data_IF_270120145284
#
_entry.id   IF_270120145284
#
_cell.length_a   1.000
_cell.length_b   1.000
_cell.length_c   1.000
_cell.angle_alpha   90.00
_cell.angle_beta   90.00
_cell.angle_gamma   90.00
#
_symmetry.space_group_name_H-M   'P 1'
#
loop_
_entity.id
_entity.type
_entity.pdbx_description
1 polymer ?
#
# COMPACT_ATOMS: atom_id res chain seq x y z
N UNK A 1 -28.56 -22.72 -8.52
CA UNK A 1 -27.11 -22.41 -10.15
C UNK A 1 -25.80 -21.53 -8.98
N UNK A 2 -25.02 -22.05 -9.13
CA UNK A 2 -23.43 -21.55 -8.87
C UNK A 2 -22.93 -21.16 -9.77
N UNK A 3 -22.66 -19.55 -9.73
CA UNK A 3 -22.16 -18.55 -10.81
C UNK A 3 -20.94 -19.05 -10.60
N UNK A 4 -20.27 -19.76 -11.81
CA UNK A 4 -18.71 -19.58 -11.85
C UNK A 4 -17.70 -18.22 -11.94
N UNK A 5 -16.97 -18.12 -10.84
CA UNK A 5 -16.39 -16.82 -10.71
C UNK A 5 -15.65 -16.90 -12.00
N UNK A 6 -15.52 -16.30 -12.92
CA UNK A 6 -14.64 -15.94 -13.77
C UNK A 6 -13.03 -16.27 -13.39
N UNK A 7 -12.43 -16.83 -14.51
CA UNK A 7 -11.20 -17.03 -14.41
C UNK A 7 -10.40 -15.86 -14.09
N UNK A 8 -9.72 -15.34 -12.83
CA UNK A 8 -9.08 -14.48 -12.77
C UNK A 8 -7.79 -13.72 -13.41
N UNK A 9 -7.04 -15.01 -13.77
CA UNK A 9 -5.38 -15.28 -14.35
C UNK A 9 -5.90 -14.96 -15.96
N UNK A 10 -7.09 -15.04 -16.66
CA UNK A 10 -6.97 -15.38 -18.27
C UNK A 10 -7.46 -13.75 -18.63
N UNK A 11 -8.35 -12.72 -17.10
CA UNK A 11 -8.10 -11.55 -17.49
C UNK A 11 -6.97 -10.81 -17.24
N UNK A 12 -5.92 -10.85 -16.28
CA UNK A 12 -4.79 -10.20 -16.13
C UNK A 12 -3.67 -10.01 -17.24
N UNK A 13 -3.44 -11.63 -17.77
CA UNK A 13 -2.93 -11.96 -18.55
C UNK A 13 -3.40 -11.52 -20.93
N UNK A 14 -4.32 -11.43 -20.51
CA UNK A 14 -5.27 -10.73 -22.22
C UNK A 14 -4.58 -9.16 -22.10
N UNK A 15 -4.85 -8.28 -20.60
CA UNK A 15 -4.32 -7.43 -20.54
C UNK A 15 -2.76 -6.98 -20.73
N UNK A 16 -2.06 -7.45 -20.65
CA UNK A 16 -0.73 -7.38 -20.80
C UNK A 16 -0.09 -8.14 -22.25
N UNK A 17 -1.00 -8.85 -22.75
CA UNK A 17 -0.37 -9.10 -24.01
C UNK A 17 -0.78 -7.85 -24.99
N UNK A 18 -1.64 -6.92 -24.79
CA UNK A 18 -1.97 -5.61 -25.70
C UNK A 18 -3.30 -6.34 -26.42
N UNK A 19 -4.19 -5.46 -26.63
CA UNK A 19 -5.44 -5.32 -27.13
C UNK A 19 -5.65 -6.13 -28.65
N UNK A 20 -4.52 -6.74 -29.15
CA UNK A 20 -5.07 -8.12 -29.89
C UNK A 20 -5.45 -9.48 -29.24
N UNK A 21 -7.36 -9.46 -29.37
CA UNK A 21 -7.66 -10.90 -28.98
C UNK A 21 -7.41 -11.67 -30.07
N UNK A 22 -6.09 -12.46 -29.58
CA UNK A 22 -5.98 -13.60 -30.03
C UNK A 22 -6.96 -14.55 -30.03
N UNK A 23 -7.72 -14.80 -30.50
CA UNK A 23 -9.50 -15.46 -30.15
C UNK A 23 -8.83 -17.24 -30.07
N UNK A 24 -7.63 -17.60 -29.84
CA UNK A 24 -6.79 -18.65 -29.69
C UNK A 24 -6.39 -18.93 -28.56
N UNK A 25 -6.29 -17.67 -28.11
CA UNK A 25 -6.17 -18.03 -26.49
C UNK A 25 -6.54 -17.75 -25.62
N UNK A 26 -8.32 -17.42 -25.84
CA UNK A 26 -8.91 -17.31 -24.46
C UNK A 26 -9.99 -18.69 -24.14
N UNK A 27 -9.64 -19.16 -25.13
CA UNK A 27 -10.54 -20.83 -25.46
C UNK A 27 -9.59 -22.22 -25.04
N UNK A 28 -8.45 -22.04 -25.12
CA UNK A 28 -7.75 -23.19 -24.15
C UNK A 28 -8.21 -23.78 -23.35
N UNK A 29 -8.90 -25.12 -23.60
CA UNK A 29 -8.72 -26.07 -22.51
C UNK A 29 -7.94 -26.84 -21.92
N UNK A 30 -7.63 -26.66 -20.93
CA UNK A 30 -6.38 -27.57 -20.55
C UNK A 30 -6.16 -28.85 -20.86
N UNK A 31 -4.86 -29.25 -20.93
CA UNK A 31 -4.22 -29.85 -21.85
C UNK A 31 -3.55 -30.86 -20.54
N UNK A 32 -3.46 -32.15 -20.61
CA UNK A 32 -2.97 -33.30 -19.86
C UNK A 32 -1.92 -33.02 -20.38
N UNK A 33 -0.54 -32.58 -19.15
CA UNK A 33 0.96 -33.12 -19.75
C UNK A 33 1.90 -33.74 -18.75
N UNK A 34 2.79 -34.86 -19.10
CA UNK A 34 3.65 -35.26 -18.87
C UNK A 34 4.37 -34.71 -17.29
N UNK A 35 4.28 -35.20 -16.02
CA UNK A 35 4.73 -33.93 -15.18
C UNK A 35 6.78 -33.63 -15.30
N UNK A 36 6.88 -34.85 -16.03
CA UNK A 36 8.23 -34.62 -16.49
C UNK A 36 8.81 -33.70 -17.38
N UNK A 37 7.71 -33.38 -18.63
CA UNK A 37 8.12 -32.28 -19.47
C UNK A 37 7.94 -30.98 -19.02
N UNK A 38 7.66 -30.96 -17.46
CA UNK A 38 7.24 -29.50 -16.89
C UNK A 38 9.15 -28.90 -16.13
N UNK A 39 9.43 -27.95 -16.59
CA UNK A 39 10.33 -27.24 -15.57
C UNK A 39 10.51 -26.19 -15.18
N UNK A 40 10.76 -25.34 -13.74
CA UNK A 40 10.56 -24.39 -13.33
C UNK A 40 11.19 -23.12 -14.10
N UNK A 41 10.12 -22.21 -14.23
CA UNK A 41 10.78 -21.08 -15.25
C UNK A 41 11.59 -20.46 -14.60
N UNK A 42 12.58 -19.36 -15.26
CA UNK A 42 13.85 -18.88 -14.61
C UNK A 42 13.80 -17.62 -14.01
N UNK A 43 12.36 -17.49 -13.41
CA UNK A 43 12.21 -15.76 -13.86
C UNK A 43 11.07 -15.92 -12.24
N UNK A 44 11.26 -16.90 -11.16
CA UNK A 44 10.15 -17.63 -10.47
C UNK A 44 11.06 -16.86 -8.93
N UNK A 45 11.07 -16.25 -8.46
CA UNK A 45 11.27 -15.73 -7.16
C UNK A 45 11.53 -16.96 -6.27
N UNK A 46 12.62 -16.94 -5.87
CA UNK A 46 12.83 -18.62 -5.16
C UNK A 46 13.07 -18.08 -3.67
N UNK A 47 11.90 -17.99 -3.25
CA UNK A 47 11.61 -17.55 -1.48
C UNK A 47 11.97 -19.24 -1.07
N UNK A 48 12.35 -19.29 0.66
CA UNK A 48 12.52 -20.45 0.97
C UNK A 48 10.61 -21.31 0.86
N UNK A 49 10.67 -22.29 0.52
CA UNK A 49 9.20 -23.10 0.29
C UNK A 49 8.46 -23.24 1.28
N UNK A 50 7.34 -23.11 1.83
CA UNK A 50 7.11 -23.60 3.13
C UNK A 50 6.98 -25.28 3.25
N UNK A 51 8.00 -26.24 3.63
CA UNK A 51 7.44 -27.74 3.21
C UNK A 51 6.52 -27.90 4.12
N UNK A 52 5.54 -27.76 4.96
CA UNK A 52 4.41 -28.21 5.82
C UNK A 52 3.48 -27.53 4.97
N UNK A 53 3.12 -26.74 4.10
CA UNK A 53 2.29 -26.33 3.27
C UNK A 53 2.56 -26.86 2.01
N UNK A 54 2.96 -27.58 1.72
CA UNK A 54 3.49 -28.57 0.57
C UNK A 54 3.04 -29.89 0.36
N UNK A 55 3.44 -30.07 1.71
CA UNK A 55 2.64 -31.80 2.61
C UNK A 55 1.57 -31.61 1.93
N UNK A 56 0.39 -30.64 2.89
CA UNK A 56 -1.09 -30.42 2.79
C UNK A 56 -1.52 -30.28 1.54
N UNK A 57 -0.94 -29.76 0.56
CA UNK A 57 -1.50 -29.46 -0.50
C UNK A 57 -0.97 -30.97 -1.60
N UNK A 58 0.18 -31.41 -1.37
CA UNK A 58 0.24 -32.86 -1.69
C UNK A 58 -0.84 -33.91 -1.52
N UNK A 59 -1.19 -33.93 -0.38
CA UNK A 59 -2.62 -34.66 0.29
C UNK A 59 -3.61 -34.30 -0.37
N UNK A 60 -3.89 -32.93 -1.26
CA UNK A 60 -5.33 -33.06 -1.07
C UNK A 60 -5.11 -33.02 -2.81
N UNK A 61 -4.02 -32.99 -3.54
CA UNK A 61 -3.83 -33.23 -4.75
C UNK A 61 -4.00 -34.98 -5.03
N UNK A 62 -3.81 -35.76 -4.01
CA UNK A 62 -3.45 -37.23 -4.50
C UNK A 62 -5.36 -37.51 -4.06
N UNK A 63 -6.38 -36.47 -3.48
CA UNK A 63 -7.43 -36.84 -3.60
C UNK A 63 -8.10 -36.47 -4.58
N UNK A 64 -7.98 -35.08 -4.96
CA UNK A 64 -8.85 -34.35 -5.64
C UNK A 64 -8.28 -34.27 -7.01
N UNK A 65 -7.57 -34.36 -7.30
CA UNK A 65 -6.34 -34.03 -8.48
C UNK A 65 -6.31 -32.52 -8.29
N UNK A 66 -5.17 -31.89 -9.74
CA UNK A 66 -4.71 -30.43 -9.82
C UNK A 66 -6.55 -30.17 -10.05
N UNK A 67 -7.00 -28.83 -9.02
CA UNK A 67 -7.86 -28.76 -9.95
C UNK A 67 -7.60 -27.34 -10.55
N UNK A 68 -6.58 -26.79 -10.28
CA UNK A 68 -6.45 -25.12 -11.00
C UNK A 68 -5.00 -25.94 -11.71
N UNK A 69 -5.41 -25.57 -13.37
CA UNK A 69 -4.47 -26.18 -13.91
C UNK A 69 -3.06 -25.14 -13.66
N UNK A 70 -2.18 -25.75 -14.26
CA UNK A 70 -0.31 -24.32 -14.27
C UNK A 70 -0.32 -24.09 -15.15
N UNK A 71 0.08 -22.89 -15.31
CA UNK A 71 0.25 -22.30 -16.17
C UNK A 71 1.93 -22.53 -17.10
N UNK A 72 1.66 -22.62 -18.33
CA UNK A 72 3.03 -22.74 -19.14
C UNK A 72 3.20 -22.21 -20.47
N UNK A 73 4.57 -22.16 -20.73
CA UNK A 73 5.12 -21.75 -22.26
C UNK A 73 5.62 -22.78 -22.61
N UNK A 74 5.94 -23.05 -23.41
CA UNK A 74 6.66 -23.84 -25.04
C UNK A 74 8.38 -23.44 -24.36
N UNK A 75 8.85 -24.32 -23.84
CA UNK A 75 10.93 -24.18 -23.67
C UNK A 75 11.34 -23.89 -25.17
N UNK A 76 11.73 -22.51 -25.24
CA UNK A 76 12.54 -21.71 -26.41
C UNK A 76 13.64 -22.66 -26.94
N UNK A 77 13.38 -23.36 -27.99
CA UNK A 77 14.83 -24.53 -28.76
C UNK A 77 14.51 -26.21 -28.16
N UNK A 78 13.46 -26.05 -27.25
CA UNK A 78 13.26 -27.84 -26.58
C UNK A 78 12.03 -27.81 -26.78
N UNK A 79 11.76 -28.51 -28.23
CA UNK A 79 10.21 -29.47 -28.29
C UNK A 79 9.97 -30.18 -27.36
N UNK A 80 8.66 -30.30 -27.11
CA UNK A 80 8.00 -31.06 -25.71
C UNK A 80 7.96 -30.33 -24.51
N UNK A 81 9.20 -29.65 -23.69
CA UNK A 81 9.83 -29.11 -22.77
C UNK A 81 8.78 -27.85 -22.34
N UNK A 82 8.24 -27.79 -21.36
CA UNK A 82 7.53 -26.23 -21.29
C UNK A 82 8.14 -25.93 -19.90
N UNK A 83 7.96 -24.55 -19.89
CA UNK A 83 8.77 -23.44 -18.84
C UNK A 83 7.49 -22.92 -17.89
N UNK A 84 6.80 -23.25 -16.35
CA UNK A 84 6.55 -22.75 -15.71
C UNK A 84 6.35 -21.94 -15.74
N UNK A 85 5.28 -20.26 -15.50
CA UNK A 85 4.92 -19.40 -15.44
C UNK A 85 4.35 -19.16 -14.22
N UNK A 86 3.51 -19.82 -14.20
CA UNK A 86 2.81 -19.88 -12.92
C UNK A 86 2.02 -21.20 -12.20
N UNK A 87 2.05 -21.40 -10.95
CA UNK A 87 1.37 -23.06 -10.40
C UNK A 87 2.59 -23.63 -9.60
N UNK A 88 4.10 -23.57 -9.44
CA UNK A 88 4.98 -23.76 -9.12
C UNK A 88 4.83 -24.72 -8.54
N UNK A 89 4.42 -24.27 -7.07
CA UNK A 89 3.87 -25.35 -5.66
C UNK A 89 3.13 -26.64 -6.14
N UNK A 90 1.90 -26.21 -6.56
CA UNK A 90 1.00 -27.27 -7.81
C UNK A 90 1.83 -28.25 -8.14
N UNK A 91 2.90 -27.77 -9.14
CA UNK A 91 3.50 -28.72 -9.86
C UNK A 91 4.47 -29.57 -8.74
N UNK A 92 5.46 -28.96 -8.18
CA UNK A 92 6.11 -29.72 -6.92
C UNK A 92 5.16 -30.50 -5.98
N UNK A 93 3.97 -29.78 -5.76
CA UNK A 93 2.91 -31.14 -4.36
C UNK A 93 2.43 -31.97 -5.58
N UNK A 94 2.71 -31.76 -6.52
CA UNK A 94 1.86 -32.85 -7.92
C UNK A 94 2.77 -34.39 -7.77
N UNK A 95 4.23 -33.65 -8.14
CA UNK A 95 5.63 -34.66 -7.99
C UNK A 95 5.64 -35.36 -6.30
N UNK A 96 5.15 -34.62 -5.38
CA UNK A 96 5.27 -35.02 -4.09
C UNK A 96 3.98 -36.35 -4.22
N UNK A 97 2.78 -35.49 -4.88
CA UNK A 97 1.63 -36.72 -4.54
C UNK A 97 1.75 -38.22 -6.09
N UNK A 98 2.86 -38.23 -6.39
CA UNK A 98 3.71 -38.94 -7.40
C UNK A 98 2.10 -38.73 -8.94
N UNK A 99 1.96 -37.83 -8.99
CA UNK A 99 1.44 -37.57 -9.96
C UNK A 99 2.12 -38.02 -11.68
N UNK A 100 1.69 -38.91 -12.56
CA UNK A 100 2.03 -38.36 -13.93
C UNK A 100 1.88 -37.36 -14.76
N UNK A 101 0.66 -37.10 -15.16
CA UNK A 101 0.10 -35.91 -15.55
C UNK A 101 -0.61 -35.46 -14.60
N UNK A 102 -0.62 -33.77 -14.79
CA UNK A 102 -1.24 -32.40 -14.92
C UNK A 102 -1.90 -31.46 -15.89
N UNK A 103 -2.64 -31.09 -15.14
CA UNK A 103 -3.76 -30.18 -16.30
C UNK A 103 -2.60 -29.09 -16.28
N UNK A 104 -2.59 -28.16 -17.54
CA UNK A 104 -1.65 -27.07 -17.74
C UNK A 104 -2.90 -26.42 -18.82
N UNK A 105 -2.07 -24.73 -18.54
CA UNK A 105 -3.04 -24.26 -19.91
C UNK A 105 -1.62 -23.54 -20.22
N UNK A 106 -1.59 -23.74 -21.73
CA UNK A 106 0.02 -23.04 -22.82
C UNK A 106 -0.42 -22.38 -23.17
N UNK A 107 0.62 -21.14 -23.14
CA UNK A 107 0.58 -19.77 -23.62
C UNK A 107 1.74 -19.59 -23.97
N UNK A 108 1.65 -19.14 -25.61
CA UNK A 108 2.83 -18.88 -26.62
C UNK A 108 3.03 -17.83 -26.33
N UNK A 109 4.36 -17.10 -25.72
CA UNK A 109 4.97 -15.85 -24.89
C UNK A 109 6.30 -15.96 -24.98
N UNK A 110 7.01 -14.73 -25.35
CA UNK A 110 8.24 -14.27 -25.51
C UNK A 110 8.75 -14.50 -23.80
N UNK A 111 9.86 -14.47 -23.53
CA UNK A 111 11.14 -14.06 -22.28
C UNK A 111 10.15 -13.06 -21.01
N UNK A 112 10.03 -12.00 -21.70
CA UNK A 112 9.61 -10.61 -21.83
C UNK A 112 8.19 -10.62 -21.09
N UNK A 113 7.22 -11.01 -21.87
CA UNK A 113 5.81 -11.27 -21.35
C UNK A 113 5.63 -12.35 -20.64
N UNK A 114 6.55 -13.50 -20.45
CA UNK A 114 6.61 -14.62 -19.65
C UNK A 114 6.72 -14.20 -17.98
N UNK A 115 7.87 -13.34 -17.86
CA UNK A 115 8.36 -12.77 -16.70
C UNK A 115 7.65 -11.79 -16.50
N UNK A 116 6.52 -10.82 -16.61
CA UNK A 116 5.67 -10.21 -16.53
C UNK A 116 4.38 -10.59 -16.19
N UNK A 117 3.81 -11.87 -16.85
CA UNK A 117 3.18 -12.67 -16.02
C UNK A 117 3.56 -13.24 -14.86
N UNK A 118 4.50 -13.23 -14.82
CA UNK A 118 4.80 -14.56 -13.42
C UNK A 118 5.12 -13.93 -12.42
N UNK A 119 5.68 -11.97 -12.48
CA UNK A 119 5.14 -10.96 -11.67
C UNK A 119 3.50 -10.45 -11.00
N UNK A 120 2.78 -10.40 -12.45
CA UNK A 120 1.63 -10.39 -12.38
C UNK A 120 0.99 -11.38 -11.14
N UNK A 121 1.21 -12.73 -11.52
CA UNK A 121 0.93 -13.77 -10.50
C UNK A 121 1.19 -13.85 -8.97
N UNK A 122 2.33 -13.24 -8.82
CA UNK A 122 3.28 -13.45 -7.49
C UNK A 122 1.95 -11.81 -6.34
N UNK A 123 1.95 -10.79 -7.72
CA UNK A 123 1.22 -9.57 -7.38
C UNK A 123 -0.54 -10.36 -7.07
N UNK A 124 -1.08 -11.45 -7.20
CA UNK A 124 -2.40 -11.31 -6.60
C UNK A 124 -2.43 -12.37 -5.62
N UNK A 125 -1.03 -12.48 -4.77
CA UNK A 125 -1.55 -13.58 -3.36
C UNK A 125 -1.78 -12.34 -2.69
N UNK A 126 -2.55 -13.18 -1.51
CA UNK A 126 -3.26 -12.32 -0.58
C UNK A 126 -2.37 -12.08 0.64
N UNK A 127 -0.90 -13.00 0.66
CA UNK A 127 -0.19 -12.58 1.92
C UNK A 127 1.01 -11.43 1.66
N UNK A 128 0.80 -10.42 0.44
CA UNK A 128 1.59 -9.14 0.53
C UNK A 128 1.12 -8.17 1.12
N UNK A 129 2.99 -7.80 1.57
CA UNK A 129 2.42 -6.30 2.18
C UNK A 129 2.35 -5.48 1.52
N UNK A 130 1.71 -4.28 1.74
CA UNK A 130 1.36 -2.67 0.70
C UNK A 130 3.12 -2.36 0.10
N UNK A 131 4.21 -2.71 0.70
CA UNK A 131 4.86 -2.28 0.47
C UNK A 131 5.76 -3.34 -0.95
N UNK A 132 5.90 -4.33 -0.40
CA UNK A 132 5.81 -5.62 -1.71
C UNK A 132 5.29 -5.43 -2.83
N UNK A 133 3.98 -4.74 -2.40
CA UNK A 133 2.69 -4.74 -3.60
C UNK A 133 3.43 -3.48 -4.64
N UNK A 134 3.49 -2.03 -3.71
CA UNK A 134 4.06 -0.98 -4.51
C UNK A 134 5.58 -1.21 -4.94
N UNK A 135 6.43 -2.03 -4.56
CA UNK A 135 7.60 -2.73 -5.41
C UNK A 135 7.33 -3.46 -6.24
N UNK A 136 6.79 -4.11 -6.65
CA UNK A 136 5.60 -5.00 -7.46
C UNK A 136 5.52 -4.24 -8.60
N UNK A 137 4.43 -3.50 -8.49
CA UNK A 137 3.72 -2.43 -9.15
C UNK A 137 4.68 -1.65 -9.97
N UNK A 138 5.95 -0.92 -8.68
CA UNK A 138 7.15 -0.27 -9.63
C UNK A 138 8.22 -1.09 -10.71
N UNK A 139 8.39 -2.30 -10.35
CA UNK A 139 8.98 -3.50 -11.41
C UNK A 139 8.39 -3.59 -12.69
N UNK A 140 6.96 -3.71 -12.73
CA UNK A 140 5.96 -3.80 -13.99
C UNK A 140 6.05 -2.75 -14.54
N UNK A 141 6.27 -1.46 -14.07
CA UNK A 141 6.14 0.18 -14.80
C UNK A 141 7.35 -0.17 -15.52
N UNK A 142 8.64 -0.08 -14.84
CA UNK A 142 9.84 0.25 -15.21
C UNK A 142 10.39 -0.59 -15.92
N UNK A 143 9.98 -1.93 -15.74
CA UNK A 143 11.09 -2.93 -16.62
C UNK A 143 10.07 -3.44 -17.57
N UNK A 144 8.64 -3.32 -17.47
CA UNK A 144 7.57 -3.56 -19.24
C UNK A 144 6.89 -2.23 -19.47
N UNK A 145 7.06 -1.14 -19.16
CA UNK A 145 6.51 -0.34 -19.65
C UNK A 145 4.83 -0.15 -18.81
N UNK A 146 4.34 -0.91 -18.15
CA UNK A 146 3.05 -0.89 -18.06
C UNK A 146 2.13 0.11 -17.63
N UNK A 147 1.32 0.65 -18.41
CA UNK A 147 0.52 2.09 -17.29
C UNK A 147 -0.48 1.61 -16.22
N UNK A 148 -0.09 2.30 -15.32
CA UNK A 148 -1.36 1.99 -14.12
C UNK A 148 -2.30 1.69 -14.29
N UNK A 149 -3.15 1.99 -15.19
CA UNK A 149 -4.49 1.34 -15.91
C UNK A 149 -4.45 -0.33 -16.38
N UNK A 150 -3.37 -0.44 -17.21
CA UNK A 150 -2.94 -1.63 -17.74
C UNK A 150 -2.78 -3.05 -16.39
N UNK A 151 -2.24 -2.23 -15.52
CA UNK A 151 -1.64 -2.67 -14.33
C UNK A 151 -2.91 -3.06 -13.30
N UNK A 152 -3.92 -1.97 -12.75
CA UNK A 152 -4.84 -2.27 -12.47
C UNK A 152 -5.84 -3.52 -12.83
N UNK A 153 -6.27 -3.27 -14.38
CA UNK A 153 -6.60 -4.23 -14.84
C UNK A 153 -6.28 -5.88 -14.94
N UNK A 154 -4.89 -5.67 -14.51
CA UNK A 154 -3.89 -7.38 -14.49
C UNK A 154 -3.76 -7.62 -12.96
N UNK A 155 -4.16 -6.62 -12.57
CA UNK A 155 -4.29 -7.50 -10.62
C UNK A 155 -5.47 -7.58 -10.54
N UNK A 156 -6.67 -7.02 -10.82
CA UNK A 156 -7.90 -6.74 -10.61
C UNK A 156 -8.04 -5.46 -9.68
N UNK A 157 -7.78 -4.65 -9.72
CA UNK A 157 -7.34 -3.21 -8.75
C UNK A 157 -7.78 -2.03 -9.69
N UNK A 158 -8.00 -1.45 -8.94
CA UNK A 158 -8.49 0.04 -9.75
C UNK A 158 -7.24 0.86 -9.94
N UNK A 159 -7.27 1.44 -10.96
CA UNK A 159 -6.04 2.70 -11.06
C UNK A 159 -5.67 3.23 -10.23
N UNK A 160 -6.54 4.05 -9.46
CA UNK A 160 -6.37 4.99 -8.44
C UNK A 160 -5.62 3.78 -7.29
N UNK A 161 -5.87 2.59 -6.92
CA UNK A 161 -5.56 1.53 -6.20
C UNK A 161 -3.54 1.54 -6.14
N UNK A 162 -3.11 1.22 -7.78
CA UNK A 162 -2.48 1.30 -7.72
C UNK A 162 -1.48 2.27 -7.89
N UNK A 163 -2.13 3.88 -8.57
CA UNK A 163 -1.19 4.79 -8.15
C UNK A 163 -1.03 5.04 -6.58
N UNK A 164 -2.15 5.00 -5.56
CA UNK A 164 -1.86 5.16 -4.22
C UNK A 164 -0.60 4.44 -3.62
N UNK A 165 -0.93 2.83 -4.51
CA UNK A 165 0.03 1.97 -3.52
C UNK A 165 1.49 2.90 -4.15
N UNK A 166 1.78 2.54 -5.71
CA UNK A 166 3.14 3.34 -5.84
C UNK A 166 3.45 4.40 -5.19
N UNK A 167 2.35 5.17 -4.49
CA UNK A 167 3.07 6.66 -4.16
C UNK A 167 3.73 6.05 -2.60
N UNK A 168 3.63 5.34 -2.18
CA UNK A 168 4.08 4.68 -1.01
C UNK A 168 5.61 4.52 -1.24
N UNK A 169 5.96 3.98 -2.12
CA UNK A 169 7.50 4.22 -2.47
C UNK A 169 7.93 5.51 -2.15
N UNK A 170 7.20 6.49 -1.67
CA UNK A 170 8.29 7.56 -1.81
C UNK A 170 8.04 8.45 -0.49
N UNK A 171 7.89 7.53 0.67
CA UNK A 171 7.98 7.58 2.12
C UNK A 171 9.46 7.40 2.44
N UNK A 172 9.92 8.12 3.25
CA UNK A 172 10.66 7.80 4.47
C UNK A 172 11.34 6.84 4.40
N UNK A 173 12.80 6.06 4.62
CA UNK A 173 12.86 4.89 4.77
C UNK A 173 12.35 4.28 6.16
N UNK A 174 12.31 5.24 7.49
CA UNK A 174 11.90 4.97 8.32
C UNK A 174 10.13 4.19 8.46
N UNK A 175 9.31 5.07 7.86
CA UNK A 175 8.27 5.13 7.55
C UNK A 175 7.85 3.87 6.90
N UNK A 176 8.56 3.70 5.82
CA UNK A 176 8.82 2.08 5.20
C UNK A 176 9.00 1.18 5.75
N UNK A 177 10.10 1.14 6.76
CA UNK A 177 10.23 0.24 7.39
C UNK A 177 9.19 -0.09 8.53
N UNK A 178 8.33 0.89 9.38
CA UNK A 178 6.97 0.46 9.84
C UNK A 178 6.31 -0.01 9.44
N UNK A 179 5.68 0.48 7.95
CA UNK A 179 4.87 -0.31 7.21
C UNK A 179 5.58 -1.81 6.82
N UNK A 180 6.45 -1.85 6.57
CA UNK A 180 6.43 -3.30 6.50
C UNK A 180 6.68 -4.00 7.69
N UNK A 181 7.44 -3.56 9.03
CA UNK A 181 6.72 -4.46 10.13
C UNK A 181 5.44 -4.46 10.60
N UNK A 182 4.25 -4.16 10.30
CA UNK A 182 2.94 -4.08 9.70
C UNK A 182 2.44 -2.72 11.46
N UNK A 183 3.46 -2.27 11.86
CA UNK A 183 3.23 -0.70 12.85
C UNK A 183 2.56 0.17 11.97
N UNK A 184 2.40 -0.02 11.13
CA UNK A 184 1.53 1.32 10.40
C UNK A 184 0.71 0.64 9.20
N UNK A 185 -0.69 0.58 9.11
CA UNK A 185 -1.06 0.29 7.73
C UNK A 185 -1.19 1.13 6.85
N UNK A 186 -0.93 0.86 5.48
CA UNK A 186 -1.30 1.38 3.94
C UNK A 186 -1.67 2.63 3.73
N UNK A 187 -3.19 2.87 5.35
CA UNK A 187 -4.21 3.68 5.12
C UNK A 187 -3.65 4.93 6.17
N UNK A 188 -2.36 4.42 7.08
CA UNK A 188 -1.69 5.33 7.98
C UNK A 188 -0.50 6.13 7.05
N UNK A 189 -0.41 5.11 5.94
CA UNK A 189 1.27 5.52 5.71
C UNK A 189 0.47 6.66 4.05
N UNK A 190 -0.54 6.53 3.67
CA UNK A 190 -1.33 7.57 2.77
C UNK A 190 -1.20 8.82 3.34
N UNK A 191 -1.88 8.66 4.54
CA UNK A 191 -2.68 9.92 5.27
C UNK A 191 -0.61 10.33 5.45
N UNK A 192 0.07 9.90 5.97
CA UNK A 192 1.40 10.16 5.68
C UNK A 192 2.10 11.10 4.38
N UNK A 193 1.68 10.85 3.66
CA UNK A 193 2.60 11.25 2.35
C UNK A 193 2.27 13.23 1.92
N UNK A 194 1.40 13.68 2.63
CA UNK A 194 0.90 14.75 2.20
C UNK A 194 1.64 15.56 3.78
N UNK A 195 2.32 15.03 4.86
CA UNK A 195 3.07 15.61 6.02
C UNK A 195 4.00 15.82 5.77
N UNK A 196 4.53 17.73 6.32
CA UNK A 196 5.67 18.62 6.02
C UNK A 196 6.64 17.07 6.41
N UNK A 197 6.60 16.73 7.62
CA UNK A 197 7.56 15.52 7.97
C UNK A 197 7.25 14.04 8.42
N UNK A 198 7.16 13.36 7.16
CA UNK A 198 6.06 12.05 7.95
C UNK A 198 6.65 10.87 8.66
N UNK A 199 7.97 11.23 8.72
CA UNK A 199 8.79 10.11 9.77
C UNK A 199 8.76 10.72 11.07
N UNK A 200 8.76 11.67 11.75
CA UNK A 200 8.05 12.15 13.08
C UNK A 200 6.79 12.30 13.30
N UNK A 201 6.24 12.37 12.53
CA UNK A 201 4.14 12.11 12.62
C UNK A 201 4.40 10.63 12.57
N UNK A 202 4.84 9.84 11.99
CA UNK A 202 4.81 8.24 11.81
C UNK A 202 4.96 7.38 13.42
N UNK A 203 5.79 8.20 13.80
CA UNK A 203 6.31 8.09 15.02
C UNK A 203 5.18 7.95 16.33
N UNK A 204 4.20 9.62 15.85
CA UNK A 204 3.54 9.78 16.77
C UNK A 204 1.92 9.01 16.89
N UNK A 205 2.14 8.81 15.41
CA UNK A 205 1.03 7.53 15.27
C UNK A 205 1.24 6.58 15.67
N UNK A 206 2.53 5.52 15.84
CA UNK A 206 2.35 4.51 16.33
C UNK A 206 2.53 4.56 18.12
N UNK A 207 3.21 5.81 18.63
CA UNK A 207 3.35 5.89 20.20
C UNK A 207 2.28 6.15 20.61
N UNK A 208 1.06 6.92 19.86
CA UNK A 208 -0.32 7.10 20.38
C UNK A 208 -1.55 6.56 20.33
N UNK A 209 -0.70 5.26 18.88
CA UNK A 209 -1.51 4.41 18.40
C UNK A 209 -3.07 4.67 17.60
N UNK A 210 -2.41 6.08 17.14
CA UNK A 210 -3.71 6.77 16.69
C UNK A 210 -4.36 5.76 15.58
N UNK A 211 -5.35 6.07 14.81
CA UNK A 211 -6.24 6.05 13.74
C UNK A 211 -5.84 6.40 12.36
N UNK A 212 -6.58 6.04 11.41
CA UNK A 212 -6.11 6.38 9.74
C UNK A 212 -6.91 7.96 10.17
N UNK A 213 -7.85 8.15 10.63
CA UNK A 213 -8.49 9.25 10.68
C UNK A 213 -7.72 10.70 11.40
N UNK A 214 -7.43 9.98 12.70
CA UNK A 214 -6.84 10.91 13.34
C UNK A 214 -5.36 11.07 12.73
N UNK A 215 -4.86 10.32 11.93
CA UNK A 215 -3.57 10.93 11.64
C UNK A 215 -3.52 11.67 10.52
N UNK A 216 -5.38 11.38 9.43
CA UNK A 216 -5.06 12.48 8.25
C UNK A 216 -5.43 13.89 9.32
N UNK A 217 -6.22 13.81 10.15
CA UNK A 217 -6.34 15.28 11.17
C UNK A 217 -4.92 15.84 11.31
N UNK A 218 -4.19 14.73 11.84
CA UNK A 218 -2.77 15.11 11.96
C UNK A 218 -2.04 15.77 11.05
N UNK A 219 -2.17 14.87 9.95
CA UNK A 219 -1.39 15.58 8.79
C UNK A 219 -1.64 17.04 8.20
N UNK A 220 -3.28 16.98 8.09
CA UNK A 220 -3.64 18.16 7.62
C UNK A 220 -3.34 19.57 8.48
N UNK A 221 -3.53 19.16 9.61
CA UNK A 221 -2.78 20.23 10.69
C UNK A 221 -1.54 21.05 11.12
N UNK A 222 -0.07 19.79 10.57
CA UNK A 222 0.99 19.89 10.63
C UNK A 222 1.07 20.61 8.82
N UNK A 223 0.45 20.31 7.69
CA UNK A 223 0.56 20.99 6.95
C UNK A 223 -0.07 22.85 6.90
N UNK A 224 -0.90 23.13 7.66
CA UNK A 224 -0.99 24.06 7.48
C UNK A 224 0.21 25.61 8.10
N UNK A 225 0.41 26.43 7.81
CA UNK A 225 1.43 27.63 7.91
C UNK A 225 0.54 27.77 9.45
N UNK A 226 1.33 27.24 10.59
CA UNK A 226 1.04 28.25 12.14
C UNK A 226 1.09 29.78 10.99
N UNK A 227 -0.29 29.93 11.79
CA UNK A 227 0.00 31.84 11.34
C UNK A 227 1.18 32.35 11.59
N UNK A 228 2.08 33.10 11.16
CA UNK A 228 3.02 33.64 11.16
C UNK A 228 3.06 34.52 12.28
N UNK A 229 3.39 34.73 13.46
CA UNK A 229 3.37 35.40 14.84
C UNK A 229 3.18 36.93 13.75
N UNK A 230 2.03 37.54 13.61
CA UNK A 230 2.47 38.62 13.08
C UNK A 230 3.09 39.61 14.04
N UNK A 231 4.27 40.51 13.11
CA UNK A 231 5.12 41.26 13.88
C UNK A 231 4.88 42.03 15.01
N UNK A 232 5.60 41.35 16.29
CA UNK A 232 4.91 41.68 17.22
C UNK A 232 5.78 43.08 17.51
N UNK A 233 4.62 44.05 17.55
CA UNK A 233 4.50 45.56 17.51
C UNK A 233 5.04 46.08 18.97
N UNK A 234 6.58 46.54 18.88
CA UNK A 234 7.10 47.54 20.05
C UNK A 234 6.10 47.72 20.83
N UNK A 235 4.81 48.52 20.29
CA UNK A 235 4.50 49.32 21.45
C UNK A 235 2.63 48.57 21.98
N UNK A 236 2.55 46.94 21.11
CA UNK A 236 1.82 45.95 21.65
C UNK A 236 2.86 46.08 22.55
N UNK A 237 4.40 45.15 22.94
CA UNK A 237 5.10 44.54 23.93
C UNK A 237 4.85 45.81 24.99
N UNK A 238 5.49 46.91 25.04
CA UNK A 238 5.12 47.65 26.19
C UNK A 238 3.70 47.54 26.84
N UNK A 239 2.76 48.25 26.08
CA UNK A 239 1.25 47.84 26.59
C UNK A 239 1.16 46.86 27.35
N UNK A 240 1.61 45.59 26.98
CA UNK A 240 1.64 43.79 27.55
C UNK A 240 2.21 44.29 29.17
N UNK A 241 3.70 44.82 29.06
CA UNK A 241 3.91 44.81 30.33
C UNK A 241 3.51 45.85 31.16
N UNK A 242 3.09 47.20 30.73
CA UNK A 242 2.37 48.06 31.83
C UNK A 242 1.51 47.44 32.61
N UNK A 243 0.75 46.82 31.41
CA UNK A 243 -0.92 46.29 31.81
C UNK A 243 -0.21 44.98 32.90
N UNK A 244 0.75 44.29 32.76
CA UNK A 244 1.12 43.10 33.36
C UNK A 244 1.69 43.47 34.70
N UNK A 245 2.13 45.12 34.67
CA UNK A 245 2.93 44.94 36.20
C UNK A 245 1.88 45.89 37.32
N UNK A 246 0.66 46.50 36.38
CA UNK A 246 -0.24 47.15 36.97
C UNK A 246 -1.19 46.30 37.83
N UNK A 247 -1.79 45.05 36.66
CA UNK A 247 -2.80 44.02 37.14
C UNK A 247 -1.77 42.82 38.41
N UNK A 248 -0.95 42.79 38.51
CA UNK A 248 -0.18 41.79 38.65
C UNK A 248 -0.65 40.55 38.10
N UNK A 249 -1.01 40.54 37.37
CA UNK A 249 -1.57 38.99 35.87
C UNK A 249 -0.75 39.50 34.89
N UNK A 250 -0.57 38.07 34.56
CA UNK A 250 0.42 37.97 32.63
C UNK A 250 -0.95 38.25 31.60
N UNK A 251 -0.89 39.10 31.49
CA UNK A 251 -1.45 39.94 30.06
C UNK A 251 -1.19 39.83 28.68
N UNK A 252 -1.81 39.35 27.64
CA UNK A 252 -1.32 39.10 26.42
C UNK A 252 -2.23 39.63 25.37
N UNK A 253 -1.88 40.63 24.45
CA UNK A 253 -2.84 41.52 23.62
C UNK A 253 -2.41 40.86 22.06
N UNK A 254 -3.91 40.24 21.26
CA UNK A 254 -3.35 39.85 19.81
C UNK A 254 -3.95 41.27 18.66
N UNK A 255 -3.61 41.43 18.31
CA UNK A 255 -3.84 42.94 17.36
C UNK A 255 -4.12 42.45 15.94
N UNK A 256 -4.85 42.45 15.54
CA UNK A 256 -5.47 42.18 13.68
C UNK A 256 -6.23 43.41 13.65
N UNK A 257 -5.40 43.92 12.55
CA UNK A 257 -5.92 45.07 11.80
C UNK A 257 -7.27 46.02 12.09
N UNK A 258 -8.22 45.20 11.83
CA UNK A 258 -9.72 45.67 12.63
C UNK A 258 -10.38 45.27 13.98
N UNK A 259 -9.26 44.92 15.02
CA UNK A 259 -9.39 44.52 16.47
C UNK A 259 -8.87 43.66 16.86
N UNK A 260 -8.87 43.17 18.09
CA UNK A 260 -7.51 42.47 18.71
C UNK A 260 -8.04 41.99 20.08
N UNK A 261 -7.30 41.01 20.65
CA UNK A 261 -8.14 40.06 21.67
C UNK A 261 -6.98 40.86 23.12
N UNK A 262 -7.16 41.00 23.82
CA UNK A 262 -6.72 40.82 25.37
C UNK A 262 -7.30 39.59 26.39
N UNK A 263 -6.02 38.73 26.69
CA UNK A 263 -5.91 37.70 27.26
C UNK A 263 -5.37 37.89 28.84
N UNK A 264 -6.34 37.67 29.83
CA UNK A 264 -5.70 38.02 30.96
C UNK A 264 -5.69 36.40 31.61
N UNK A 265 -4.57 35.74 31.95
CA UNK A 265 -4.50 34.93 33.08
C UNK A 265 -4.40 35.12 34.50
N UNK A 266 -5.35 34.28 35.00
CA UNK A 266 -5.57 34.09 36.59
C UNK A 266 -5.44 33.01 36.78
N UNK A 267 -4.89 32.48 38.22
CA UNK A 267 -4.59 31.13 38.88
C UNK A 267 -5.40 30.70 39.36
N UNK A 268 -6.22 31.73 40.29
CA UNK A 268 -7.31 31.18 41.23
C UNK A 268 -8.68 32.10 41.21
N UNK A 269 -9.82 32.17 41.79
CA UNK A 269 -11.07 33.10 41.85
C UNK A 269 -10.93 34.08 42.67
N UNK A 270 -9.94 34.06 43.38
CA UNK A 270 -9.77 35.65 44.27
C UNK A 270 -9.00 37.04 43.34
N UNK A 271 -8.24 36.14 42.20
CA UNK A 271 -7.54 36.76 41.18
C UNK A 271 -8.53 37.58 40.33
N UNK A 272 -9.45 36.47 39.74
CA UNK A 272 -10.51 36.56 39.01
C UNK A 272 -11.62 37.92 39.24
N UNK A 273 -11.57 37.63 41.08
CA UNK A 273 -13.42 38.86 41.51
C UNK A 273 -12.09 40.28 41.67
N UNK A 274 -10.74 40.07 41.69
CA UNK A 274 -10.20 41.55 41.75
C UNK A 274 -10.35 42.19 40.70
N UNK A 275 -9.87 41.35 39.31
CA UNK A 275 -10.26 41.67 37.95
C UNK A 275 -11.46 41.90 37.27
N UNK A 276 -12.66 41.60 38.17
CA UNK A 276 -13.94 41.89 37.87
C UNK A 276 -14.10 43.30 38.26
N UNK A 277 -13.61 43.06 39.87
CA UNK A 277 -14.09 44.70 40.25
C UNK A 277 -13.22 46.09 39.34
N UNK A 278 -11.91 45.26 39.04
CA UNK A 278 -11.19 46.63 38.14
C UNK A 278 -11.88 47.29 36.93
N UNK A 279 -12.61 46.30 36.09
CA UNK A 279 -13.11 46.08 34.69
C UNK A 279 -15.03 46.60 34.60
N UNK A 280 -15.09 46.77 36.52
CA UNK A 280 -16.54 47.31 36.66
C UNK A 280 -16.91 47.96 37.92
N UNK A 281 -15.98 49.24 37.28
CA UNK A 281 -16.11 50.35 38.52
C UNK A 281 -17.18 51.01 38.18
N UNK A 282 -18.47 50.66 39.09
CA UNK A 282 -19.71 51.81 39.40
C UNK A 282 -20.65 51.04 39.50
N UNK A 283 -20.76 49.65 40.26
CA UNK A 283 -22.15 48.66 40.50
C UNK A 283 -21.46 48.61 42.25
#
# INVERSE_FOLDING_TARGET
>A
MSGRKPNRLGMGLSALLGDQPNPAAANQAPRSLPIEALEPGPFQPRGPIDQSGLAELAASIREHGVLQPILVRPKPGHAGTYQIIGGERRWRASQLAQRHDVPVVIHDMDDRAAMAASLVENLQREDLNALEEAQGYRRLTDEFGLTQDHLGRAVGKSRSHVANTLRLLGLPSKVREMLGRGSLSAGHARALLTAPDPAKLAELVVTRGLNVRQTEALAASAERPRPAAAPEDKDTRALERDLTEKLGLKVAIRHSGRGGQVSIAYKDLDQLDGLIRLLTPGR
#
